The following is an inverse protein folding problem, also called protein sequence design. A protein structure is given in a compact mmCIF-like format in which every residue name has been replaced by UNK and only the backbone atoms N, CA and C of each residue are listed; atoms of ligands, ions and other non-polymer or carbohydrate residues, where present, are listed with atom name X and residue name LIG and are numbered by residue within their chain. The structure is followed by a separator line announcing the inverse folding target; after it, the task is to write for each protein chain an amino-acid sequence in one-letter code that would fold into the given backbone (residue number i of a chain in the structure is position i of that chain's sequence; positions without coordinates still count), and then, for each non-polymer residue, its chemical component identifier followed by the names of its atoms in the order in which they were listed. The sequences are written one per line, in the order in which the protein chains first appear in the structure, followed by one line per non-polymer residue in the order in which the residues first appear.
data_IF_921520668517
#
_entry.id   IF_921520668517
#
_cell.length_a   1.000
_cell.length_b   1.000
_cell.length_c   1.000
_cell.angle_alpha   90.00
_cell.angle_beta   90.00
_cell.angle_gamma   90.00
#
_symmetry.space_group_name_H-M   'P 1'
#
loop_
_entity.id
_entity.type
_entity.pdbx_description
1 polymer ?
#
# COMPACT_ATOMS: atom_id res chain seq x y z
N UNK A 1 15.03 19.55 -24.81
CA UNK A 1 14.94 18.29 -23.83
C UNK A 1 13.46 18.46 -24.01
N UNK A 2 12.46 17.39 -23.86
CA UNK A 2 11.08 17.52 -24.01
C UNK A 2 10.54 18.24 -22.39
N UNK A 3 9.54 19.35 -22.49
CA UNK A 3 8.60 19.17 -21.28
C UNK A 3 7.49 18.06 -21.33
N UNK A 4 6.58 18.03 -20.36
CA UNK A 4 5.43 17.45 -19.80
C UNK A 4 4.59 17.91 -18.62
N UNK A 5 3.74 18.01 -18.64
CA UNK A 5 2.52 18.40 -17.35
C UNK A 5 2.21 17.29 -16.56
N UNK A 6 2.17 16.92 -15.05
CA UNK A 6 1.41 16.44 -15.13
C UNK A 6 0.72 16.46 -13.03
N UNK A 7 -0.26 16.11 -12.76
CA UNK A 7 -0.82 16.07 -11.41
C UNK A 7 0.40 15.30 -10.36
N UNK A 8 0.48 16.35 -9.14
CA UNK A 8 1.78 15.74 -8.32
C UNK A 8 1.01 16.34 -6.96
N UNK A 9 1.78 15.46 -6.05
CA UNK A 9 1.80 15.69 -4.79
C UNK A 9 3.18 15.64 -4.38
N UNK A 10 3.57 16.75 -3.20
CA UNK A 10 4.45 16.65 -2.45
C UNK A 10 5.19 15.89 -1.84
N UNK A 11 6.00 14.65 -1.77
CA UNK A 11 6.02 14.13 -0.36
C UNK A 11 6.82 14.48 0.45
N UNK A 12 8.58 14.95 -0.35
CA UNK A 12 9.02 15.63 0.72
C UNK A 12 9.97 16.79 0.05
N UNK A 13 10.68 17.65 0.62
CA UNK A 13 11.70 18.59 0.38
C UNK A 13 13.12 18.78 1.06
N UNK A 14 13.61 18.92 0.41
CA UNK A 14 15.19 19.28 1.09
C UNK A 14 16.20 20.48 0.07
N UNK A 15 17.05 20.76 1.05
CA UNK A 15 17.61 21.99 0.57
C UNK A 15 18.75 21.52 -0.59
N UNK A 16 18.66 22.57 -1.86
CA UNK A 16 19.96 22.62 -2.48
C UNK A 16 20.48 23.41 -2.56
N UNK A 17 21.63 23.60 -1.80
CA UNK A 17 22.53 24.73 -2.13
C UNK A 17 21.97 26.15 -1.12
N UNK A 18 22.37 27.31 -1.46
CA UNK A 18 21.37 28.24 -0.89
C UNK A 18 20.08 28.51 -1.42
N UNK A 19 19.90 28.32 -2.54
CA UNK A 19 18.82 29.34 -3.54
C UNK A 19 17.68 27.95 -3.29
N UNK A 20 18.33 26.92 -3.89
CA UNK A 20 17.30 26.04 -4.65
C UNK A 20 16.60 24.81 -4.08
N UNK A 21 15.49 23.92 -4.52
CA UNK A 21 15.35 23.03 -3.59
C UNK A 21 15.18 21.38 -4.12
N UNK A 22 15.72 20.22 -3.66
CA UNK A 22 15.02 19.18 -4.88
C UNK A 22 13.44 18.88 -3.99
N UNK A 23 12.74 18.36 -4.88
CA UNK A 23 11.30 18.41 -4.43
C UNK A 23 10.71 16.58 -5.07
N UNK A 24 10.92 16.02 -3.83
CA UNK A 24 10.53 14.50 -4.46
C UNK A 24 8.70 14.28 -4.33
N UNK A 25 8.07 14.21 -5.68
CA UNK A 25 6.79 14.37 -6.06
C UNK A 25 6.27 13.16 -6.21
N UNK A 26 5.31 12.35 -6.03
CA UNK A 26 4.32 11.58 -6.36
C UNK A 26 3.32 12.13 -7.47
N UNK A 27 3.61 11.80 -8.77
CA UNK A 27 3.11 12.47 -9.65
C UNK A 27 2.00 11.03 -10.42
N UNK A 28 0.65 11.24 -10.42
CA UNK A 28 -0.60 10.47 -11.10
C UNK A 28 -0.15 9.71 -12.08
N UNK A 29 1.04 10.17 -13.03
CA UNK A 29 1.12 9.39 -14.61
C UNK A 29 2.61 8.67 -14.94
N UNK A 30 3.27 9.93 -14.08
CA UNK A 30 4.73 9.64 -14.05
C UNK A 30 5.41 8.57 -13.13
N UNK A 31 4.71 8.47 -11.95
CA UNK A 31 5.18 7.54 -10.86
C UNK A 31 5.85 9.09 -9.93
N UNK A 32 6.72 8.69 -8.99
CA UNK A 32 7.73 8.80 -8.46
C UNK A 32 9.17 9.53 -9.06
N UNK A 33 8.92 11.08 -8.81
CA UNK A 33 9.92 12.25 -9.61
C UNK A 33 10.75 12.64 -8.42
N UNK A 34 11.93 13.02 -8.96
CA UNK A 34 12.91 14.01 -8.22
C UNK A 34 12.84 15.39 -9.54
N UNK A 35 12.50 16.33 -8.53
CA UNK A 35 12.72 17.62 -9.23
C UNK A 35 13.46 19.31 -8.80
N UNK A 36 14.21 19.31 -9.05
CA UNK A 36 15.01 20.63 -8.77
C UNK A 36 14.11 21.95 -9.10
N UNK A 37 13.90 22.87 -7.98
CA UNK A 37 13.01 23.87 -8.19
C UNK A 37 14.03 24.68 -7.82
N UNK A 38 14.37 25.43 -9.16
CA UNK A 38 15.50 26.52 -8.79
C UNK A 38 14.94 27.94 -8.85
N UNK A 39 15.46 28.74 -8.08
CA UNK A 39 15.45 29.83 -6.93
C UNK A 39 14.04 29.61 -5.79
N UNK A 40 13.88 28.37 -5.66
CA UNK A 40 12.99 28.26 -4.56
C UNK A 40 12.90 28.56 -2.89
N UNK A 41 13.98 28.79 -2.67
CA UNK A 41 14.35 29.72 -1.45
C UNK A 41 14.29 31.27 -1.46
N UNK A 42 14.46 32.00 -2.47
CA UNK A 42 14.81 33.02 -2.68
C UNK A 42 13.32 33.96 -2.10
N UNK A 43 13.37 34.79 -1.57
CA UNK A 43 12.26 35.84 -0.78
C UNK A 43 11.29 36.11 -1.86
N UNK A 44 11.36 36.24 -3.44
CA UNK A 44 10.64 36.34 -4.40
C UNK A 44 10.33 35.02 -5.16
N UNK A 45 10.21 33.94 -4.92
CA UNK A 45 10.15 32.52 -4.97
C UNK A 45 8.78 32.64 -6.05
N UNK A 46 8.70 32.65 -7.01
CA UNK A 46 7.87 32.02 -7.90
C UNK A 46 7.15 30.93 -7.47
N UNK A 47 7.43 30.04 -6.36
CA UNK A 47 6.93 28.77 -6.22
C UNK A 47 6.02 28.95 -5.08
N UNK A 48 6.52 29.90 -3.82
CA UNK A 48 6.23 30.43 -2.31
C UNK A 48 5.73 28.63 -1.43
N UNK A 49 4.67 28.62 -1.30
CA UNK A 49 4.23 27.49 -0.38
C UNK A 49 3.85 26.55 -1.15
N UNK A 50 4.01 26.31 -2.57
CA UNK A 50 3.63 25.11 -3.36
C UNK A 50 4.48 23.78 -3.29
N UNK A 51 5.94 24.35 -2.83
CA UNK A 51 6.73 23.20 -2.69
C UNK A 51 6.86 22.12 -1.66
N UNK A 52 5.90 23.11 -0.66
CA UNK A 52 6.29 22.33 1.14
C UNK A 52 5.31 21.34 0.50
N UNK A 53 5.38 19.94 1.86
CA UNK A 53 5.31 18.73 1.75
C UNK A 53 3.28 18.88 2.14
N UNK A 54 2.65 17.77 1.27
CA UNK A 54 1.33 17.49 1.04
C UNK A 54 0.84 18.53 0.03
N UNK A 55 1.50 19.42 -0.20
CA UNK A 55 0.80 20.56 -1.39
C UNK A 55 0.59 19.58 -3.11
N UNK A 56 -0.56 19.40 -3.53
CA UNK A 56 -1.25 19.20 -4.79
C UNK A 56 -1.41 19.73 -5.69
N UNK A 57 -0.45 19.80 -6.64
CA UNK A 57 -0.25 21.11 -7.68
C UNK A 57 -0.38 20.49 -8.93
N UNK A 58 -0.31 21.08 -10.28
CA UNK A 58 -0.25 20.55 -11.57
C UNK A 58 1.41 21.37 -11.61
N UNK A 59 2.50 20.78 -12.61
CA UNK A 59 3.22 20.57 -12.57
C UNK A 59 3.98 21.21 -13.43
N UNK A 60 4.46 21.57 -14.25
CA UNK A 60 5.29 21.95 -15.78
C UNK A 60 7.00 21.44 -15.41
N UNK A 61 6.86 20.16 -15.81
CA UNK A 61 8.24 19.37 -15.67
C UNK A 61 9.15 19.69 -17.07
N UNK A 62 10.63 19.70 -17.07
CA UNK A 62 11.05 19.66 -17.63
C UNK A 62 12.15 18.39 -17.58
N UNK A 63 12.42 17.76 -18.65
CA UNK A 63 13.52 16.88 -18.43
C UNK A 63 14.93 16.97 -18.40
N UNK A 64 15.30 16.55 -16.69
CA UNK A 64 16.86 16.65 -17.12
C UNK A 64 17.63 16.14 -17.12
N UNK A 65 18.72 15.60 -17.13
CA UNK A 65 20.00 14.84 -17.13
C UNK A 65 19.98 13.38 -16.60
N UNK A 66 19.35 12.36 -16.66
CA UNK A 66 19.43 11.06 -15.33
C UNK A 66 17.98 11.68 -14.64
N UNK A 67 18.24 10.74 -13.07
CA UNK A 67 16.82 10.35 -12.42
C UNK A 67 16.34 12.19 -12.12
N UNK A 68 17.22 13.60 -12.03
CA UNK A 68 16.62 14.42 -11.40
C UNK A 68 16.38 15.85 -12.70
N UNK A 69 15.00 15.63 -12.20
CA UNK A 69 14.10 16.75 -13.38
C UNK A 69 14.21 17.91 -13.29
N UNK A 70 13.84 19.18 -13.96
CA UNK A 70 13.36 20.89 -13.26
C UNK A 70 12.03 20.73 -13.43
N UNK A 71 11.80 21.61 -12.51
CA UNK A 71 10.19 22.47 -11.98
C UNK A 71 10.37 23.65 -12.77
N UNK A 72 9.56 23.70 -13.87
CA UNK A 72 9.21 25.13 -14.37
C UNK A 72 8.55 25.58 -13.99
N UNK A 73 6.76 25.27 -13.25
CA UNK A 73 5.86 25.59 -13.14
C UNK A 73 5.40 24.83 -11.90
N UNK A 74 4.68 25.14 -10.93
CA UNK A 74 3.92 24.92 -9.90
C UNK A 74 2.39 25.50 -9.58
N UNK A 75 1.11 24.90 -10.24
CA UNK A 75 0.06 25.47 -10.34
C UNK A 75 -0.80 24.72 -9.26
N UNK A 76 -1.10 25.17 -7.87
CA UNK A 76 -2.23 24.90 -6.79
C UNK A 76 -3.37 24.19 -7.25
N UNK A 77 -3.78 22.90 -7.24
CA UNK A 77 -4.85 22.47 -7.45
C UNK A 77 -5.60 22.43 -5.61
N UNK A 78 -4.65 21.75 -5.20
CA UNK A 78 -5.10 21.87 -3.40
C UNK A 78 -3.95 22.00 -2.28
N UNK A 79 -4.41 22.84 -1.53
CA UNK A 79 -2.99 23.19 -0.09
C UNK A 79 -3.49 22.41 0.97
N UNK A 80 -3.05 21.17 0.97
CA UNK A 80 -3.81 20.59 2.14
C UNK A 80 -3.07 21.02 4.08
N UNK A 81 -1.51 21.68 3.48
CA UNK A 81 -0.54 21.43 4.16
C UNK A 81 -1.45 22.24 5.68
N UNK A 82 -1.88 23.81 5.40
CA UNK A 82 -2.27 24.68 6.07
C UNK A 82 -3.84 23.56 7.12
N UNK A 83 -4.23 23.19 6.82
CA UNK A 83 -5.03 21.91 7.92
C UNK A 83 -4.77 20.69 8.69
N UNK A 84 -3.67 20.22 7.54
CA UNK A 84 -2.79 19.20 7.91
C UNK A 84 -1.74 19.68 9.86
N UNK A 85 -1.02 20.55 9.00
CA UNK A 85 -0.14 20.96 10.26
C UNK A 85 -0.38 21.73 11.00
N UNK A 86 -2.10 22.24 11.41
CA UNK A 86 -2.63 22.99 12.70
C UNK A 86 -3.12 21.66 13.37
N UNK A 87 -2.95 20.39 13.17
CA UNK A 87 -3.54 19.26 13.66
C UNK A 87 -2.45 18.41 14.40
N UNK A 88 -1.59 18.06 15.43
CA UNK A 88 -0.64 17.34 15.17
C UNK A 88 -0.86 16.31 15.13
N UNK A 89 -2.04 15.63 15.35
CA UNK A 89 -2.29 14.03 14.73
C UNK A 89 -2.51 13.56 13.41
N UNK A 90 -3.09 14.90 12.90
CA UNK A 90 -2.91 14.87 11.44
C UNK A 90 -1.77 14.95 10.69
N UNK A 91 -1.35 15.96 11.16
CA UNK A 91 0.41 16.24 10.89
C UNK A 91 1.32 15.24 10.64
N UNK A 92 1.41 14.47 11.89
CA UNK A 92 2.21 13.05 12.33
C UNK A 92 1.98 12.11 11.59
N UNK A 93 0.16 12.16 11.39
CA UNK A 93 0.11 10.59 10.08
C UNK A 93 -0.06 10.72 8.90
N UNK A 94 0.13 12.54 8.59
CA UNK A 94 0.45 12.86 6.86
C UNK A 94 1.88 12.33 6.48
N UNK A 95 2.96 12.65 8.25
CA UNK A 95 4.24 12.24 7.59
C UNK A 95 4.91 10.61 6.93
N UNK A 96 4.00 9.86 8.29
CA UNK A 96 4.39 8.04 8.00
C UNK A 96 3.36 8.15 6.69
N UNK A 97 2.20 8.76 6.18
CA UNK A 97 1.65 8.17 4.97
C UNK A 97 2.81 8.44 3.94
N UNK A 98 3.34 9.56 3.26
CA UNK A 98 4.30 10.15 2.40
C UNK A 98 5.50 9.96 2.56
N UNK A 99 5.99 9.01 3.57
CA UNK A 99 7.27 8.36 3.99
C UNK A 99 7.32 7.05 3.97
N UNK A 100 6.02 6.57 4.19
CA UNK A 100 5.49 5.10 3.87
C UNK A 100 5.77 4.99 2.41
N UNK A 101 4.86 5.93 1.44
CA UNK A 101 4.33 5.12 -0.02
C UNK A 101 6.13 6.01 -0.27
N UNK A 102 6.92 6.52 -0.11
CA UNK A 102 8.27 6.93 -0.40
C UNK A 102 8.91 5.80 -0.54
N UNK A 103 9.25 5.32 0.28
CA UNK A 103 10.01 4.27 1.12
C UNK A 103 9.57 2.97 -0.23
N UNK A 104 8.37 2.67 -0.12
CA UNK A 104 7.44 1.85 -1.23
C UNK A 104 7.93 1.69 -2.19
N UNK A 105 7.89 2.75 -2.66
CA UNK A 105 8.13 3.28 -4.38
C UNK A 105 9.78 3.67 -4.65
N UNK A 106 10.61 3.72 -3.69
CA UNK A 106 11.89 3.64 -3.99
C UNK A 106 12.19 1.60 -4.19
N UNK A 107 11.74 0.79 -3.37
CA UNK A 107 11.80 -0.43 -3.51
C UNK A 107 11.27 -0.66 -5.01
N UNK A 108 10.39 -0.24 -5.27
CA UNK A 108 10.01 -1.12 -6.63
C UNK A 108 10.00 -0.21 -7.58
N UNK A 109 10.69 0.91 -7.88
CA UNK A 109 11.79 1.39 -9.40
C UNK A 109 12.91 0.77 -9.05
N UNK A 110 13.70 0.01 -8.18
CA UNK A 110 14.57 -0.91 -8.26
C UNK A 110 14.40 -2.36 -9.00
N UNK A 111 12.74 -2.91 -9.29
CA UNK A 111 13.25 -4.24 -9.60
C UNK A 111 12.45 -3.69 -11.17
N UNK A 112 11.87 -2.66 -11.70
CA UNK A 112 12.04 -2.48 -13.17
C UNK A 112 12.75 -2.24 -13.87
N UNK A 113 14.23 -2.06 -13.23
CA UNK A 113 15.66 -1.83 -14.13
C UNK A 113 15.81 -3.20 -14.92
N UNK A 114 15.32 -4.64 -13.85
CA UNK A 114 15.45 -5.88 -13.92
C UNK A 114 15.08 -6.42 -14.89
N UNK A 115 13.84 -6.09 -14.78
CA UNK A 115 13.41 -6.99 -16.38
C UNK A 115 12.98 -7.09 -17.36
N UNK A 116 13.86 -6.13 -18.26
CA UNK A 116 14.33 -5.84 -19.41
C UNK A 116 15.88 -6.93 -19.55
N UNK A 117 16.00 -7.17 -18.93
CA UNK A 117 17.78 -7.80 -19.42
C UNK A 117 17.24 -9.50 -19.31
N UNK A 118 16.11 -9.84 -18.36
CA UNK A 118 16.51 -11.78 -17.85
C UNK A 118 14.77 -11.84 -18.88
N UNK A 119 14.58 -11.27 -19.65
CA UNK A 119 13.68 -11.55 -20.71
C UNK A 119 14.33 -12.66 -22.32
N UNK A 120 15.38 -12.06 -22.12
CA UNK A 120 16.79 -12.89 -23.26
C UNK A 120 17.23 -14.24 -23.25
N UNK A 121 17.51 -14.46 -21.58
CA UNK A 121 18.21 -15.12 -21.28
C UNK A 121 17.86 -16.66 -20.89
N UNK A 122 16.33 -16.78 -20.22
CA UNK A 122 16.15 -17.98 -19.79
C UNK A 122 15.88 -18.68 -21.02
N UNK A 123 16.61 -18.86 -22.56
CA UNK A 123 16.28 -19.96 -23.50
C UNK A 123 17.68 -20.75 -22.97
N UNK A 124 18.88 -20.67 -22.26
CA UNK A 124 20.16 -21.61 -22.42
C UNK A 124 20.49 -22.32 -21.21
N UNK A 125 20.30 -22.27 -19.92
CA UNK A 125 20.17 -22.76 -18.87
C UNK A 125 19.48 -23.64 -18.16
N UNK A 126 19.29 -24.45 -19.16
CA UNK A 126 18.35 -26.00 -19.13
C UNK A 126 19.06 -27.09 -18.74
N UNK A 127 20.78 -27.05 -18.95
CA UNK A 127 21.60 -28.03 -19.49
C UNK A 127 22.37 -28.63 -18.27
N UNK A 128 22.21 -28.18 -16.96
CA UNK A 128 23.26 -28.82 -16.31
C UNK A 128 23.02 -28.63 -14.68
N UNK A 129 22.33 -29.70 -14.23
CA UNK A 129 21.86 -29.79 -12.95
C UNK A 129 22.53 -29.79 -11.84
N UNK A 130 22.52 -28.88 -10.84
CA UNK A 130 22.91 -28.68 -9.11
C UNK A 130 22.27 -28.39 -8.33
N UNK A 131 21.59 -28.99 -7.17
CA UNK A 131 21.25 -28.60 -6.17
C UNK A 131 20.32 -27.31 -5.70
N UNK A 132 19.25 -28.14 -4.97
CA UNK A 132 18.71 -28.62 -3.80
C UNK A 132 17.35 -28.35 -3.51
N UNK A 133 16.98 -29.35 -3.26
CA UNK A 133 15.23 -29.66 -2.64
C UNK A 133 14.56 -28.58 -1.29
N UNK A 134 13.76 -27.72 -1.92
CA UNK A 134 12.80 -27.01 -0.94
C UNK A 134 11.50 -28.15 -1.64
N UNK A 135 10.66 -28.97 -0.88
CA UNK A 135 10.08 -29.60 -0.96
C UNK A 135 8.40 -28.90 -2.07
N UNK A 136 8.30 -28.68 -3.01
CA UNK A 136 7.18 -28.64 -3.90
C UNK A 136 6.68 -29.56 -4.12
N UNK A 137 5.44 -30.41 -3.67
CA UNK A 137 4.79 -31.44 -3.98
C UNK A 137 4.51 -31.67 -5.57
N UNK A 138 4.64 -32.68 -6.23
CA UNK A 138 4.73 -33.51 -7.83
C UNK A 138 3.41 -33.39 -7.62
N UNK A 139 2.58 -32.55 -8.61
CA UNK A 139 1.13 -33.09 -9.64
C UNK A 139 1.16 -33.50 -10.94
N UNK A 140 0.56 -34.66 -11.69
CA UNK A 140 1.08 -35.23 -12.66
C UNK A 140 0.86 -34.57 -13.70
N UNK A 141 2.37 -34.80 -14.80
CA UNK A 141 2.06 -34.11 -15.88
C UNK A 141 1.07 -34.02 -17.00
N UNK A 142 -0.15 -33.19 -16.96
CA UNK A 142 -1.11 -33.10 -17.96
C UNK A 142 -1.55 -32.04 -17.82
N UNK A 143 -1.24 -30.98 -18.24
CA UNK A 143 -1.46 -29.57 -18.41
C UNK A 143 -0.82 -28.56 -18.40
N UNK A 144 -0.55 -27.90 -19.18
CA UNK A 144 1.03 -26.42 -18.62
C UNK A 144 -0.56 -25.66 -18.13
N UNK A 145 -0.79 -25.11 -16.73
CA UNK A 145 -1.93 -23.86 -16.64
C UNK A 145 -0.30 -23.31 -15.85
N UNK A 146 0.53 -22.90 -16.86
CA UNK A 146 1.36 -21.25 -16.79
C UNK A 146 0.62 -20.37 -17.40
N UNK A 147 -0.21 -19.09 -16.86
CA UNK A 147 -1.19 -18.53 -18.01
C UNK A 147 0.51 -17.43 -18.61
N UNK A 148 0.00 -18.43 -19.98
CA UNK A 148 0.95 -17.31 -21.08
C UNK A 148 0.79 -16.15 -21.63
N UNK A 149 0.19 -15.34 -20.77
CA UNK A 149 0.13 -14.03 -20.70
C UNK A 149 0.90 -13.39 -19.22
N UNK A 150 1.96 -12.52 -18.85
CA UNK A 150 2.13 -12.10 -17.56
C UNK A 150 1.29 -11.72 -16.68
N UNK A 151 1.46 -12.07 -15.74
CA UNK A 151 0.65 -12.02 -14.31
C UNK A 151 0.11 -9.67 -14.25
N UNK A 152 0.71 -9.42 -14.91
CA UNK A 152 0.36 -7.80 -15.25
C UNK A 152 -0.69 -7.52 -15.97
N UNK A 153 -1.80 -8.10 -15.80
CA UNK A 153 -2.75 -7.38 -16.86
C UNK A 153 -3.33 -6.05 -16.22
N UNK A 154 -2.91 -5.49 -16.70
CA UNK A 154 -3.05 -3.70 -16.94
C UNK A 154 -2.32 -2.68 -16.42
N UNK A 155 -2.08 -1.48 -17.02
CA UNK A 155 -0.61 -0.59 -17.38
C UNK A 155 -0.18 -0.51 -16.19
N UNK A 156 1.50 -0.48 -16.38
CA UNK A 156 2.05 -0.19 -15.14
C UNK A 156 1.82 1.49 -14.41
N UNK A 157 0.76 2.09 -15.65
CA UNK A 157 0.44 3.39 -15.44
C UNK A 157 -0.60 3.43 -14.67
N UNK A 158 -1.53 2.34 -14.79
CA UNK A 158 -2.90 2.29 -14.06
C UNK A 158 -2.92 2.24 -12.21
N UNK A 159 -1.27 1.08 -12.23
CA UNK A 159 -0.96 1.11 -10.68
C UNK A 159 -0.61 2.35 -9.77
N UNK A 160 0.27 2.96 -10.52
CA UNK A 160 1.03 4.30 -10.18
C UNK A 160 -0.34 5.37 -10.12
N UNK A 161 -1.58 5.66 -10.80
CA UNK A 161 -2.27 6.25 -10.55
C UNK A 161 -3.49 6.27 -9.19
N UNK A 162 -3.53 4.42 -9.18
CA UNK A 162 -3.91 4.03 -7.90
C UNK A 162 -3.25 4.55 -6.77
N UNK A 163 -1.95 4.37 -6.58
CA UNK A 163 -1.48 4.57 -5.49
C UNK A 163 -1.59 6.41 -5.02
N UNK A 164 -1.50 7.04 -6.49
CA UNK A 164 -1.57 8.46 -6.25
C UNK A 164 -2.87 8.99 -5.82
N UNK A 165 -3.67 7.75 -6.52
CA UNK A 165 -5.41 8.46 -5.63
C UNK A 165 -5.49 8.12 -4.61
N UNK A 166 -4.94 7.09 -3.86
CA UNK A 166 -4.70 6.71 -2.35
C UNK A 166 -4.07 7.80 -2.01
N UNK A 167 -3.18 8.61 -1.83
CA UNK A 167 -2.82 9.52 -1.43
C UNK A 167 -3.15 10.76 -1.38
N UNK A 168 -4.16 11.37 -2.30
CA UNK A 168 -4.61 12.04 -2.53
C UNK A 168 -6.12 12.23 -2.13
N UNK A 169 -6.72 10.94 -1.88
CA UNK A 169 -7.62 10.34 -0.70
C UNK A 169 -7.52 10.76 0.68
N UNK A 170 -5.99 10.23 1.36
CA UNK A 170 -5.90 10.35 2.46
C UNK A 170 -5.88 11.98 3.36
N UNK A 171 -4.61 12.42 2.43
CA UNK A 171 -4.38 13.40 2.32
C UNK A 171 -5.82 14.54 2.85
N UNK A 172 -6.72 14.25 1.90
CA UNK A 172 -8.56 15.26 1.76
C UNK A 172 -8.73 14.68 2.94
N UNK A 173 -8.67 13.67 3.54
CA UNK A 173 -9.56 13.00 4.64
C UNK A 173 -8.94 13.47 6.12
N UNK A 174 -7.40 13.64 6.11
CA UNK A 174 -7.38 14.14 7.20
C UNK A 174 -6.89 15.77 7.21
N UNK A 175 -6.92 16.68 5.80
CA UNK A 175 -7.55 17.98 6.04
C UNK A 175 -8.58 18.33 6.38
N UNK A 176 -9.97 17.37 6.19
CA UNK A 176 -11.26 17.77 6.51
C UNK A 176 -11.35 17.09 7.79
N UNK A 177 -10.78 16.43 8.33
CA UNK A 177 -10.88 16.27 9.77
C UNK A 177 -12.20 14.67 9.45
N UNK A 178 -12.32 14.02 8.56
CA UNK A 178 -13.68 13.30 8.15
C UNK A 178 -13.64 11.89 8.90
N UNK A 179 -12.29 11.68 9.75
CA UNK A 179 -12.30 10.47 10.80
C UNK A 179 -11.01 10.42 11.60
N UNK A 180 -10.88 10.27 12.23
CA UNK A 180 -9.34 10.01 13.36
C UNK A 180 -8.25 9.71 12.48
N UNK A 181 -6.94 10.50 12.66
CA UNK A 181 -6.26 10.71 12.00
C UNK A 181 -5.39 9.56 11.85
N UNK A 182 -5.25 8.17 12.98
CA UNK A 182 -4.81 6.87 13.29
C UNK A 182 -5.80 5.82 12.06
N UNK A 183 -6.55 6.22 12.01
CA UNK A 183 -8.19 5.49 11.33
C UNK A 183 -7.29 5.70 9.79
N UNK A 184 -7.05 6.68 9.22
CA UNK A 184 -7.20 7.23 7.69
C UNK A 184 -5.65 6.84 7.68
N UNK A 185 -4.50 6.92 8.34
CA UNK A 185 -3.01 6.42 8.40
C UNK A 185 -3.20 4.47 8.22
N UNK A 186 -4.19 4.12 9.46
CA UNK A 186 -4.42 2.59 9.10
C UNK A 186 -4.47 2.00 7.97
N UNK A 187 -5.89 2.59 7.63
CA UNK A 187 -6.49 2.77 6.26
C UNK A 187 -5.33 2.46 5.20
N UNK A 188 -4.69 3.68 4.74
CA UNK A 188 -3.65 3.97 3.54
C UNK A 188 -2.52 2.55 4.02
N UNK A 189 -2.12 2.69 4.63
CA UNK A 189 -0.66 1.53 4.82
C UNK A 189 -1.48 0.22 4.27
N UNK A 190 -2.90 -0.26 4.76
CA UNK A 190 -2.87 -1.81 4.32
C UNK A 190 -3.97 -1.42 3.32
N UNK A 191 -4.33 -0.69 2.65
CA UNK A 191 -4.25 -0.33 1.57
C UNK A 191 -3.13 -0.57 0.42
N UNK A 192 -2.55 0.94 0.64
CA UNK A 192 -1.21 0.46 -0.27
C UNK A 192 -0.67 -1.07 -0.62
N UNK A 193 -0.33 -1.86 0.91
CA UNK A 193 0.09 -3.04 0.73
C UNK A 193 -0.77 -3.85 0.06
N UNK A 194 -2.26 -3.89 0.14
CA UNK A 194 -3.28 -4.77 -0.51
C UNK A 194 -2.85 -4.54 -2.24
N UNK A 195 -2.71 -3.23 -2.36
CA UNK A 195 -2.94 -3.10 -3.89
C UNK A 195 -1.59 -3.33 -4.29
N UNK A 196 -0.36 -3.46 -3.47
CA UNK A 196 1.06 -4.15 -3.88
C UNK A 196 0.80 -5.42 -3.69
N UNK A 197 0.12 -6.55 -3.42
CA UNK A 197 -0.41 -7.82 -3.20
C UNK A 197 0.22 -8.34 -2.16
N UNK A 198 0.35 -7.46 -1.10
CA UNK A 198 0.55 -7.93 0.32
C UNK A 198 -0.32 -7.45 1.36
N UNK A 199 -1.73 -8.00 0.99
CA UNK A 199 -2.99 -8.02 1.91
C UNK A 199 -3.04 -8.37 2.90
N UNK A 200 -2.76 -8.47 4.02
CA UNK A 200 -3.38 -9.35 5.37
C UNK A 200 -4.51 -10.50 5.12
N UNK A 201 -4.30 -11.91 5.34
CA UNK A 201 -5.39 -12.90 5.34
C UNK A 201 -6.25 -12.20 6.83
N UNK A 202 -7.80 -12.04 6.96
CA UNK A 202 -8.50 -11.69 8.08
C UNK A 202 -10.01 -12.25 8.07
N UNK A 203 -10.28 -13.26 7.26
CA UNK A 203 -11.29 -14.06 6.91
C UNK A 203 -10.96 -15.89 7.62
N UNK A 204 -9.81 -16.14 7.33
CA UNK A 204 -9.57 -17.81 7.41
C UNK A 204 -7.99 -17.77 7.57
N UNK A 205 -7.78 -19.01 7.89
CA UNK A 205 -6.44 -19.27 8.72
C UNK A 205 -5.52 -19.26 7.12
N UNK A 206 -4.46 -18.82 7.67
CA UNK A 206 -3.51 -18.50 6.68
C UNK A 206 -3.00 -20.36 6.81
N UNK A 207 -3.04 -21.34 7.26
CA UNK A 207 -2.42 -22.39 6.73
C UNK A 207 -3.72 -23.28 6.64
N UNK A 208 -4.30 -24.09 7.60
CA UNK A 208 -5.54 -25.09 7.33
C UNK A 208 -6.65 -24.22 6.24
N UNK A 209 -6.87 -23.03 6.54
CA UNK A 209 -8.26 -22.23 5.59
C UNK A 209 -9.11 -22.27 6.60
N UNK A 210 -9.66 -22.57 7.78
CA UNK A 210 -10.81 -22.64 8.17
C UNK A 210 -10.96 -21.37 9.10
N UNK A 211 -12.44 -20.83 8.80
CA UNK A 211 -13.06 -19.58 8.82
C UNK A 211 -13.29 -19.53 10.91
N UNK A 212 -13.70 -20.59 11.36
CA UNK A 212 -13.71 -20.70 12.71
C UNK A 212 -12.36 -20.79 13.28
N UNK A 213 -12.44 -19.82 14.90
CA UNK A 213 -11.53 -20.07 15.68
C UNK A 213 -10.14 -18.80 15.18
N UNK A 214 -10.65 -18.07 14.41
CA UNK A 214 -9.82 -17.27 14.24
C UNK A 214 -8.99 -15.82 15.32
N UNK A 215 -8.39 -16.58 16.10
CA UNK A 215 -8.23 -15.38 17.35
C UNK A 215 -6.60 -15.14 16.99
N UNK A 216 -5.70 -15.82 16.35
CA UNK A 216 -4.45 -15.27 16.51
C UNK A 216 -4.07 -14.76 15.12
N UNK A 217 -2.92 -13.38 15.61
CA UNK A 217 -2.21 -13.06 13.82
C UNK A 217 -1.41 -13.11 14.11
N UNK A 218 -0.47 -13.42 12.55
CA UNK A 218 1.07 -13.57 12.22
C UNK A 218 1.16 -12.70 11.35
N UNK A 219 2.02 -11.86 11.48
CA UNK A 219 2.90 -10.86 10.76
C UNK A 219 3.29 -11.46 9.61
N UNK A 220 4.11 -12.30 10.41
CA UNK A 220 5.25 -13.20 9.46
C UNK A 220 4.13 -14.46 8.49
N UNK A 221 3.30 -15.50 8.54
CA UNK A 221 2.34 -15.97 8.33
C UNK A 221 1.57 -15.58 7.10
N UNK A 222 1.70 -14.08 7.61
CA UNK A 222 0.27 -13.06 5.98
C UNK A 222 -0.76 -13.01 6.77
N UNK A 223 -1.15 -13.18 8.21
CA UNK A 223 -2.90 -12.81 8.42
C UNK A 223 -3.19 -13.95 9.95
N UNK A 224 -4.64 -14.28 9.37
CA UNK A 224 -4.83 -14.84 10.48
C UNK A 224 -4.77 -16.19 10.79
N UNK A 225 -4.52 -16.78 12.03
CA UNK A 225 -4.60 -18.33 12.58
C UNK A 225 -5.44 -18.90 13.20
N UNK A 226 -6.00 -20.06 13.27
CA UNK A 226 -6.83 -20.90 14.26
C UNK A 226 -5.83 -21.39 15.87
N UNK A 227 -6.87 -21.59 16.66
CA UNK A 227 -5.88 -22.41 17.75
C UNK A 227 -5.04 -23.59 17.54
N UNK A 228 -5.03 -23.98 16.61
CA UNK A 228 -4.33 -25.20 15.95
C UNK A 228 -3.16 -24.97 15.16
N UNK A 229 -3.17 -23.90 14.63
CA UNK A 229 -1.88 -23.61 13.60
C UNK A 229 -1.47 -22.42 13.94
N UNK A 230 -1.30 -22.20 14.91
CA UNK A 230 -0.81 -20.54 15.48
C UNK A 230 0.56 -20.74 15.65
N UNK A 231 1.20 -20.04 15.32
CA UNK A 231 2.72 -20.08 15.64
C UNK A 231 3.24 -19.25 16.89
N UNK A 232 4.65 -19.45 17.09
CA UNK A 232 5.24 -18.93 18.59
C UNK A 232 5.16 -17.18 18.35
N UNK A 233 4.82 -16.50 17.59
CA UNK A 233 5.34 -15.35 16.94
C UNK A 233 3.00 -14.57 16.84
N UNK A 234 2.54 -15.61 16.61
CA UNK A 234 1.01 -15.18 16.87
C UNK A 234 0.89 -14.37 17.73
N UNK A 235 0.06 -12.91 17.23
CA UNK A 235 -0.22 -12.51 18.89
C UNK A 235 -1.64 -13.02 19.03
N UNK A 236 -2.59 -12.83 20.15
CA UNK A 236 -3.94 -13.30 20.12
C UNK A 236 -4.49 -12.14 20.04
N UNK A 237 -5.51 -11.89 18.78
CA UNK A 237 -6.38 -10.17 18.53
C UNK A 237 -7.78 -10.93 19.07
N UNK A 238 -8.20 -9.30 19.49
CA UNK A 238 -10.34 -9.60 19.54
C UNK A 238 -10.79 -10.10 18.66
N UNK A 239 -11.87 -10.09 18.34
CA UNK A 239 -12.75 -10.40 17.19
C UNK A 239 -13.08 -8.72 16.26
N UNK A 240 -13.17 -7.94 17.43
CA UNK A 240 -13.41 -6.61 17.28
C UNK A 240 -12.35 -6.28 16.54
N UNK A 241 -10.97 -6.13 17.21
CA UNK A 241 -10.07 -5.33 16.18
C UNK A 241 -9.42 -5.97 14.90
N UNK A 242 -9.72 -7.15 14.18
CA UNK A 242 -9.97 -8.11 13.41
C UNK A 242 -10.87 -7.78 11.97
N UNK A 243 -12.34 -7.10 13.03
CA UNK A 243 -13.27 -6.59 12.07
C UNK A 243 -13.21 -5.25 11.44
N UNK A 244 -12.02 -4.39 13.12
CA UNK A 244 -11.45 -3.07 12.37
C UNK A 244 -10.47 -2.94 11.22
N UNK A 245 -9.16 -4.35 11.13
CA UNK A 245 -8.24 -4.69 10.20
C UNK A 245 -9.37 -4.10 8.87
N UNK A 246 -10.04 -5.40 8.95
CA UNK A 246 -11.06 -5.61 7.64
C UNK A 246 -11.53 -4.50 7.39
N UNK A 247 -12.67 -4.01 8.51
CA UNK A 247 -13.26 -2.24 7.65
C UNK A 247 -12.39 -1.12 7.42
N UNK A 248 -10.88 -1.22 7.57
CA UNK A 248 -9.53 -0.54 6.78
C UNK A 248 -9.28 -0.68 5.87
N UNK A 249 -9.09 -2.11 5.54
CA UNK A 249 -8.68 -2.68 4.56
C UNK A 249 -9.59 -2.35 3.08
N UNK A 250 -11.31 -2.47 3.24
CA UNK A 250 -12.22 -2.10 2.47
C UNK A 250 -12.74 -0.82 2.44
N UNK A 251 -12.21 0.11 3.48
CA UNK A 251 -12.62 1.20 3.15
C UNK A 251 -14.18 1.56 4.12
N UNK A 252 -14.19 0.54 4.66
CA UNK A 252 -15.97 -0.03 5.03
C UNK A 252 -15.89 1.39 6.60
N UNK A 253 -15.69 2.77 6.31
CA UNK A 253 -15.95 3.85 7.57
C UNK A 253 -17.24 3.19 8.32
N UNK A 254 -18.36 2.82 8.23
CA UNK A 254 -19.62 2.64 8.42
C UNK A 254 -20.15 1.40 9.88
N UNK A 255 -18.32 0.27 9.31
CA UNK A 255 -18.29 -0.56 10.34
C UNK A 255 -17.33 -0.06 11.81
N UNK A 256 -16.27 0.83 11.71
CA UNK A 256 -15.66 1.70 12.19
C UNK A 256 -16.75 2.38 13.30
N UNK A 257 -17.71 3.10 12.52
CA UNK A 257 -18.19 4.16 13.77
C UNK A 257 -19.05 3.65 14.34
N UNK A 258 -19.89 2.58 14.47
CA UNK A 258 -21.26 2.04 14.74
C UNK A 258 -21.16 0.77 16.56
N UNK A 259 -19.72 0.14 16.35
CA UNK A 259 -19.28 -0.80 17.11
C UNK A 259 -20.45 -1.85 17.09
N UNK A 260 -21.19 -1.97 16.08
CA UNK A 260 -22.21 -2.80 16.31
C UNK A 260 -22.09 -3.79 15.12
N UNK A 261 -21.21 -5.22 15.56
CA UNK A 261 -20.61 -5.94 14.55
C UNK A 261 -21.42 -7.36 14.58
N UNK A 262 -22.78 -7.15 14.81
CA UNK A 262 -23.45 -8.34 14.56
C UNK A 262 -24.17 -8.68 13.12
N UNK A 263 -23.68 -7.95 12.44
CA UNK A 263 -24.18 -8.17 11.06
C UNK A 263 -22.90 -9.12 10.34
N UNK A 264 -21.55 -8.66 10.77
CA UNK A 264 -20.47 -9.47 9.81
C UNK A 264 -19.57 -10.77 10.42
N UNK A 265 -20.81 -11.96 10.05
CA UNK A 265 -20.36 -13.02 9.33
C UNK A 265 -19.09 -13.02 8.27
N UNK A 266 -18.33 -12.95 8.46
CA UNK A 266 -17.27 -13.18 7.31
C UNK A 266 -17.70 -14.30 6.23
N UNK A 267 -18.72 -14.79 5.73
CA UNK A 267 -19.05 -16.01 4.98
C UNK A 267 -19.68 -16.63 6.16
N UNK A 268 -21.45 -16.85 6.65
CA UNK A 268 -21.86 -17.69 6.67
C UNK A 268 -22.13 -18.85 5.61
N UNK A 269 -20.99 -19.45 5.09
CA UNK A 269 -20.61 -20.29 4.50
C UNK A 269 -21.32 -21.87 5.53
N UNK A 270 -22.60 -22.12 5.65
CA UNK A 270 -23.14 -23.01 7.44
C UNK A 270 -21.78 -23.69 7.36
N UNK A 271 -21.99 -23.86 8.87
CA UNK A 271 -21.30 -24.99 9.94
C UNK A 271 -20.90 -26.24 8.88
N UNK A 272 -20.24 -25.93 8.30
CA UNK A 272 -19.11 -27.47 8.17
C UNK A 272 -18.17 -27.57 8.92
N UNK A 273 -18.49 -28.51 10.55
CA UNK A 273 -17.61 -28.64 11.17
C UNK A 273 -16.24 -29.18 10.20
N UNK A 274 -15.58 -28.80 9.69
CA UNK A 274 -14.69 -29.05 8.87
C UNK A 274 -13.65 -29.65 9.97
N UNK A 275 -13.35 -30.54 10.25
CA UNK A 275 -12.48 -31.54 10.63
C UNK A 275 -11.12 -31.04 10.64
N UNK A 276 -10.15 -31.11 11.24
CA UNK A 276 -8.88 -30.73 10.81
C UNK A 276 -8.26 -31.48 9.73
N UNK A 277 -8.20 -31.91 8.35
CA UNK A 277 -7.73 -32.63 7.43
C UNK A 277 -6.38 -33.30 7.99
N UNK A 278 -6.93 -34.51 8.49
CA UNK A 278 -5.86 -35.29 8.58
C UNK A 278 -4.41 -35.00 7.67
N UNK A 279 -3.16 -35.01 9.00
CA UNK A 279 -2.16 -34.51 8.34
C UNK A 279 -1.32 -35.45 7.22
N UNK A 280 -1.96 -36.35 6.75
CA UNK A 280 -1.74 -37.17 5.49
C UNK A 280 -2.29 -36.88 4.34
N UNK A 281 -3.44 -35.99 4.25
CA UNK A 281 -4.26 -35.74 3.02
C UNK A 281 -3.84 -34.44 2.50
N UNK A 282 -2.67 -34.98 1.45
CA UNK A 282 -1.59 -34.21 0.19
C UNK A 282 -2.30 -33.25 -0.82
N UNK A 283 -3.63 -32.76 -0.20
CA UNK A 283 -4.16 -31.57 -1.32
C UNK A 283 -3.17 -30.52 -1.17
N UNK A 284 -3.02 -29.94 -2.08
CA UNK A 284 -1.48 -28.93 -2.58
C UNK A 284 -2.71 -27.51 -2.48
N UNK A 285 -2.29 -27.40 -1.05
CA UNK A 285 -2.95 -26.12 -0.32
C UNK A 285 -2.79 -24.61 -1.55
N UNK A 286 -3.36 -24.20 -2.47
CA UNK A 286 -3.00 -22.93 -3.36
C UNK A 286 -3.72 -21.60 -2.47
N UNK A 287 -2.96 -21.26 -1.82
CA UNK A 287 -2.62 -20.10 -1.12
C UNK A 287 -3.72 -19.10 -2.05
N UNK A 288 -4.95 -18.70 -1.74
CA UNK A 288 -5.71 -17.60 -2.10
C UNK A 288 -5.57 -16.52 -1.26
N UNK A 289 -4.51 -15.68 -1.59
CA UNK A 289 -4.67 -14.49 -0.88
C UNK A 289 -5.61 -13.85 -1.04
N UNK A 290 -5.64 -12.48 -0.53
CA UNK A 290 -7.32 -11.83 -0.69
C UNK A 290 -7.19 -11.36 -2.33
N UNK A 291 -8.48 -11.99 -2.86
CA UNK A 291 -8.69 -12.52 -4.14
C UNK A 291 -7.91 -11.59 -4.80
N UNK A 292 -7.83 -11.63 -6.33
CA UNK A 292 -7.77 -11.00 -7.18
C UNK A 292 -9.15 -10.38 -7.43
N UNK A 293 -10.57 -10.19 -7.29
CA UNK A 293 -11.47 -9.59 -7.05
C UNK A 293 -11.43 -8.13 -5.50
N UNK A 294 -10.73 -8.71 -4.39
CA UNK A 294 -10.86 -7.47 -3.28
C UNK A 294 -9.93 -6.86 -3.71
N UNK A 295 -8.73 -6.89 -4.37
CA UNK A 295 -7.71 -6.20 -4.88
C UNK A 295 -8.32 -5.35 -5.99
N UNK A 296 -9.08 -5.59 -7.11
CA UNK A 296 -9.98 -5.12 -7.52
C UNK A 296 -10.84 -4.39 -7.31
N UNK A 297 -11.40 -4.59 -6.08
CA UNK A 297 -12.32 -3.83 -5.13
C UNK A 297 -11.60 -2.37 -4.41
N UNK A 298 -10.81 -2.93 -4.04
CA UNK A 298 -9.94 -1.38 -3.27
C UNK A 298 -9.39 -0.45 -4.44
N UNK A 299 -8.78 -0.96 -5.67
CA UNK A 299 -8.87 -0.17 -7.00
C UNK A 299 -9.93 0.53 -7.13
N UNK A 300 -11.07 -0.25 -7.49
CA UNK A 300 -12.21 0.61 -7.57
C UNK A 300 -12.65 1.47 -6.49
N UNK A 301 -12.68 1.33 -6.03
CA UNK A 301 -13.44 2.14 -4.33
C UNK A 301 -12.30 3.25 -4.99
N UNK A 302 -10.59 3.20 -4.39
CA UNK A 302 -10.25 4.68 -4.74
C UNK A 302 -10.16 5.03 -6.11
N UNK A 303 -10.49 4.87 -6.94
CA UNK A 303 -11.20 5.68 -8.04
C UNK A 303 -12.20 5.99 -8.00
N UNK A 304 -13.42 5.31 -6.96
CA UNK A 304 -14.75 6.24 -7.35
C UNK A 304 -14.56 7.51 -6.32
N UNK A 305 -13.63 7.40 -5.16
CA UNK A 305 -13.90 8.37 -4.69
C UNK A 305 -13.27 9.73 -4.96
N UNK A 306 -12.31 9.69 -6.28
CA UNK A 306 -12.18 10.73 -6.36
C UNK A 306 -12.92 11.64 -7.35
N UNK A 307 -14.04 11.09 -7.76
CA UNK A 307 -15.07 11.74 -8.12
C UNK A 307 -15.95 13.02 -7.08
N UNK A 308 -15.84 12.51 -5.61
CA UNK A 308 -16.80 13.03 -4.88
C UNK A 308 -15.79 14.34 -4.32
N UNK A 309 -14.60 14.22 -4.28
CA UNK A 309 -13.53 15.34 -3.91
C UNK A 309 -13.98 16.81 -4.33
N UNK A 310 -15.12 17.09 -5.37
CA UNK A 310 -15.38 18.17 -5.59
C UNK A 310 -16.50 19.02 -4.64
N UNK A 311 -17.53 17.80 -4.13
CA UNK A 311 -18.58 18.44 -3.01
C UNK A 311 -18.48 18.38 -1.19
N UNK A 312 -17.62 20.01 -1.67
CA UNK A 312 -17.79 20.70 -0.31
C UNK A 312 -19.44 20.35 0.84
N UNK A 313 -19.47 19.00 1.21
CA UNK A 313 -20.54 18.63 2.24
C UNK A 313 -19.52 18.73 3.67
N UNK A 314 -20.11 20.21 4.62
CA UNK A 314 -19.92 20.31 5.90
C UNK A 314 -20.81 19.81 6.50
N UNK A 315 -20.20 18.44 7.17
CA UNK A 315 -21.19 17.43 7.86
C UNK A 315 -20.61 17.57 9.42
N UNK A 316 -21.72 18.71 9.88
CA UNK A 316 -21.69 18.71 11.33
C UNK A 316 -22.25 17.59 11.86
N UNK A 317 -21.75 16.95 12.56
CA UNK A 317 -22.49 15.70 13.18
C UNK A 317 -21.28 15.10 13.67
N UNK A 318 -20.53 15.09 14.74
CA UNK A 318 -19.57 14.17 15.72
C UNK A 318 -20.58 13.26 16.38
N UNK A 319 -21.35 12.08 16.20
CA UNK A 319 -21.12 10.91 17.20
C UNK A 319 -20.08 10.45 17.52
N UNK A 320 -19.62 10.60 19.05
CA UNK A 320 -18.52 9.83 19.17
C UNK A 320 -17.78 9.16 18.12
N UNK A 321 -16.45 9.03 17.84
CA UNK A 321 -16.15 8.33 16.85
C UNK A 321 -15.16 7.43 18.15
N UNK A 322 -15.70 5.88 17.77
CA UNK A 322 -15.38 5.28 18.84
C UNK A 322 -13.93 4.93 18.18
N UNK A 323 -12.94 4.92 18.72
CA UNK A 323 -11.13 4.79 18.84
C UNK A 323 -11.11 3.19 17.93
N UNK A 324 -9.98 3.10 17.40
CA UNK A 324 -9.42 1.96 17.13
C UNK A 324 -9.31 1.18 18.45
N UNK A 325 -9.17 -0.24 18.65
CA UNK A 325 -8.43 -0.83 19.27
C UNK A 325 -6.67 -0.27 19.55
N UNK A 326 -6.33 -0.22 20.45
CA UNK A 326 -4.80 -0.08 21.06
C UNK A 326 -3.82 -1.51 19.91
N UNK A 327 -4.68 -2.20 19.84
CA UNK A 327 -3.74 -2.90 18.81
C UNK A 327 -3.96 -3.00 17.58
N UNK A 328 -4.79 -2.38 17.24
CA UNK A 328 -5.21 -2.43 15.42
C UNK A 328 -4.07 -1.77 14.56
N UNK A 329 -3.57 -0.13 14.89
CA UNK A 329 -2.62 0.51 14.93
C UNK A 329 -1.11 0.03 14.84
N UNK A 330 -0.56 -0.62 16.27
CA UNK A 330 0.54 -1.44 16.67
C UNK A 330 0.79 -2.97 15.36
N UNK A 331 -0.60 -3.36 15.03
CA UNK A 331 -0.35 -4.33 14.26
C UNK A 331 0.05 -4.07 12.45
N UNK A 332 -1.02 -3.15 12.62
CA UNK A 332 -1.16 -2.48 10.93
C UNK A 332 0.48 -1.44 10.98
N UNK A 333 0.93 -1.08 11.79
CA UNK A 333 2.30 -0.57 11.78
C UNK A 333 3.27 -1.78 11.43
N UNK A 334 3.46 -3.05 12.50
CA UNK A 334 4.20 -3.75 12.31
C UNK A 334 3.76 -4.74 11.02
N UNK A 335 3.06 -4.55 10.13
CA UNK A 335 2.41 -5.16 9.03
C UNK A 335 2.87 -4.45 8.21
N UNK A 336 2.99 -3.07 8.24
CA UNK A 336 3.53 -1.76 7.40
C UNK A 336 5.34 -2.35 7.30
N UNK A 337 5.68 -2.19 8.37
CA UNK A 337 7.28 -1.73 8.42
C UNK A 337 7.83 -3.60 8.16
N UNK A 338 7.31 -4.71 8.73
CA UNK A 338 8.34 -6.09 7.78
C UNK A 338 7.77 -5.87 6.24
N UNK A 339 6.80 -5.79 5.59
CA UNK A 339 6.69 -5.79 4.41
C UNK A 339 7.43 -4.55 3.48
N UNK A 340 7.36 -3.08 3.82
CA UNK A 340 8.33 -2.13 3.23
C UNK A 340 9.81 -2.48 3.11
N UNK A 341 9.92 -3.34 4.92
CA UNK A 341 11.31 -3.37 5.01
C UNK A 341 12.18 -4.43 4.55
N UNK A 342 11.40 -5.56 4.27
CA UNK A 342 11.81 -6.88 3.74
C UNK A 342 12.60 -6.74 1.91
N UNK A 343 12.04 -5.82 1.12
CA UNK A 343 13.03 -5.88 0.36
C UNK A 343 13.66 -5.30 0.04
N UNK A 344 14.48 -4.78 1.40
CA UNK A 344 15.14 -3.74 1.22
C UNK A 344 16.54 -5.05 2.08
N UNK A 345 16.08 -5.71 3.07
CA UNK A 345 17.29 -6.55 3.77
C UNK A 345 17.84 -7.81 2.54
N UNK A 346 16.54 -8.72 1.97
CA UNK A 346 17.38 -9.43 0.91
C UNK A 346 17.92 -8.75 -0.12
N UNK A 347 18.00 -7.46 -0.53
CA UNK A 347 18.66 -7.45 -1.84
C UNK A 347 20.28 -6.82 -1.25
N UNK A 348 20.26 -6.60 0.08
CA UNK A 348 21.82 -6.46 0.75
C UNK A 348 22.51 -7.43 1.03
N UNK A 349 21.77 -8.90 1.18
CA UNK A 349 21.97 -10.65 1.57
C UNK A 349 22.50 -10.69 -0.38
N UNK A 350 21.76 -10.52 -1.35
CA UNK A 350 21.91 -10.63 -2.46
C UNK A 350 23.49 -10.49 -3.10
N UNK A 351 23.64 -8.75 -2.83
CA UNK A 351 24.79 -7.76 -2.96
C UNK A 351 26.00 -8.04 -2.63
N UNK A 352 25.57 -9.08 -1.36
CA UNK A 352 27.55 -9.67 -0.63
C UNK A 352 27.61 -10.73 -1.33
N UNK A 353 26.88 -11.73 -2.15
CA UNK A 353 27.33 -12.94 -2.20
C UNK A 353 27.72 -12.81 -3.92
N UNK A 354 26.93 -11.81 -4.56
CA UNK A 354 27.71 -11.52 -6.12
C UNK A 354 28.89 -10.69 -5.78
#
# INVERSE_FOLDING_TARGET
MPTYTDEGVVLRTIKLGEADRIVTIMTKSHGKIRAVAKGARRTKSRFGGRLEPFARNKFLIHEGRGELQHINQADTIHAYGGEIIADYDAYVCANVIAESLDKFLDSTQSYSGFSSHYASSTQEYSAQGVYVQGTYAQTDSSQSVLPKNGMYGNSFTDDLTAYYNLLVAALGSLARKEHSAQMIESSFLLRMLAMAGWAPRLDNCVVCGRQTDLRFFSTQSGGMMCSTDRVLDAREISKESRIQMYALLHGRWDLLRNNDHSDISPHDGGEQEGNCADPDDSRTFTNPSVTTRDVASIRRDVASNQANNHSSATFSGLTEETGLNPDVPEIVEEWSQYYIERPIRSFQLVKSVI
#
